data_IF_044008246702
#
_entry.id   IF_044008246702
#
_cell.length_a   1.000
_cell.length_b   1.000
_cell.length_c   1.000
_cell.angle_alpha   90.00
_cell.angle_beta   90.00
_cell.angle_gamma   90.00
#
_symmetry.space_group_name_H-M   'P 1'
#
loop_
_entity.id
_entity.type
_entity.pdbx_description
1 polymer ?
#
# COMPACT_ATOMS: atom_id res chain seq x y z
N UNK A 1 0.52 1.91 3.15
CA UNK A 1 0.64 1.39 4.60
C UNK A 1 -0.44 1.08 5.44
N UNK A 2 -0.48 0.03 5.93
CA UNK A 2 -1.14 -0.11 7.00
C UNK A 2 -0.78 -0.61 8.61
N UNK A 3 -1.36 -0.95 9.70
CA UNK A 3 -1.03 -1.57 10.99
C UNK A 3 -2.09 -1.72 11.43
N UNK A 4 -2.04 -3.39 12.25
CA UNK A 4 -3.32 -3.53 13.31
C UNK A 4 -3.43 -4.53 13.72
N UNK A 5 -4.13 -5.56 13.92
CA UNK A 5 -4.26 -6.82 14.19
C UNK A 5 -5.14 -7.80 13.34
N UNK A 6 -4.78 -8.94 12.93
CA UNK A 6 -5.37 -9.78 12.49
C UNK A 6 -5.86 -11.13 13.74
N UNK A 7 -6.83 -11.67 14.04
CA UNK A 7 -7.17 -12.63 14.60
C UNK A 7 -6.35 -12.36 16.02
N UNK A 8 -6.32 -11.13 16.49
CA UNK A 8 -5.29 -10.60 17.80
C UNK A 8 -3.74 -10.70 17.70
N UNK A 9 -3.20 -11.20 16.10
CA UNK A 9 -1.90 -11.04 15.74
C UNK A 9 -1.47 -9.61 15.23
N UNK A 10 -0.52 -9.16 15.79
CA UNK A 10 0.24 -8.06 15.04
C UNK A 10 0.35 -8.04 13.38
N UNK A 11 -0.25 -7.33 12.71
CA UNK A 11 -0.10 -7.45 11.56
C UNK A 11 0.11 -5.63 10.94
N UNK A 12 0.40 -5.61 9.37
CA UNK A 12 1.28 -4.51 8.84
C UNK A 12 1.37 -4.84 7.16
N UNK A 13 0.91 -4.09 6.53
CA UNK A 13 1.69 -3.49 5.44
C UNK A 13 2.56 -2.42 4.95
N UNK A 14 3.57 -2.67 4.44
CA UNK A 14 4.63 -1.51 3.53
C UNK A 14 4.46 -1.74 2.64
N UNK A 15 3.84 -1.15 1.40
CA UNK A 15 4.33 -1.30 -0.28
C UNK A 15 4.44 0.12 -0.60
N UNK A 16 4.78 0.02 -1.91
CA UNK A 16 4.55 1.32 -2.90
C UNK A 16 4.93 0.72 -4.32
N UNK A 17 4.49 2.29 -4.92
CA UNK A 17 4.54 1.87 -6.50
C UNK A 17 5.06 3.06 -7.20
N UNK A 18 5.39 3.07 -8.02
CA UNK A 18 5.85 4.15 -8.82
C UNK A 18 7.41 5.12 -8.73
N UNK A 19 8.02 4.94 -7.78
CA UNK A 19 8.49 6.05 -6.98
C UNK A 19 10.43 5.84 -7.49
N UNK A 20 10.79 4.94 -7.93
CA UNK A 20 12.10 4.30 -8.21
C UNK A 20 12.14 3.31 -8.72
N UNK A 21 13.91 3.66 -9.35
CA UNK A 21 14.49 2.18 -9.66
C UNK A 21 14.39 0.83 -8.88
N UNK A 22 13.76 -0.10 -8.92
CA UNK A 22 13.39 -0.88 -8.15
C UNK A 22 13.89 -2.68 -8.61
N UNK A 23 14.72 -2.41 -9.92
CA UNK A 23 15.68 -3.51 -10.40
C UNK A 23 16.59 -4.35 -9.06
N UNK A 24 16.86 -3.74 -7.76
CA UNK A 24 17.65 -3.97 -6.93
C UNK A 24 16.86 -4.85 -5.34
N UNK A 25 16.01 -3.95 -5.54
CA UNK A 25 15.23 -4.24 -4.31
C UNK A 25 13.90 -3.62 -4.03
N UNK A 26 12.25 -4.18 -3.65
CA UNK A 26 11.41 -3.59 -3.42
C UNK A 26 11.40 -3.51 -2.37
N UNK A 27 10.13 -1.74 -1.76
CA UNK A 27 9.79 -2.05 -0.53
C UNK A 27 8.73 -2.78 0.13
N UNK A 28 8.28 -3.05 -0.63
CA UNK A 28 7.20 -3.70 -0.23
C UNK A 28 7.00 -5.21 0.76
N UNK A 29 6.70 -5.07 1.87
CA UNK A 29 6.76 -6.56 2.87
C UNK A 29 5.33 -6.56 3.40
N UNK A 30 4.92 -7.64 3.82
CA UNK A 30 3.91 -7.99 4.98
C UNK A 30 4.56 -8.49 6.04
N UNK A 31 3.91 -7.73 6.99
CA UNK A 31 4.52 -7.80 8.18
C UNK A 31 3.42 -8.96 9.19
N UNK A 32 3.69 -9.60 10.24
CA UNK A 32 2.91 -10.43 10.61
C UNK A 32 3.70 -11.33 11.71
N UNK A 33 2.92 -10.89 12.98
CA UNK A 33 3.15 -11.62 13.95
C UNK A 33 4.84 -11.30 14.34
N UNK A 34 5.11 -10.35 13.91
CA UNK A 34 6.71 -9.44 14.14
C UNK A 34 7.79 -9.95 13.38
N UNK A 35 7.49 -11.05 12.20
CA UNK A 35 8.30 -11.51 11.24
C UNK A 35 7.45 -10.72 9.68
N UNK A 36 8.72 -10.29 9.77
CA UNK A 36 8.82 -10.02 7.90
C UNK A 36 8.85 -10.48 6.52
N UNK A 37 7.77 -10.41 5.89
CA UNK A 37 7.98 -11.46 4.66
C UNK A 37 7.82 -10.73 3.62
N UNK A 38 9.05 -10.64 2.51
CA UNK A 38 9.19 -9.58 1.46
C UNK A 38 8.38 -10.21 0.20
N UNK A 39 8.19 -9.10 -0.39
CA UNK A 39 7.29 -9.36 -1.35
C UNK A 39 8.25 -8.66 -2.55
N UNK A 40 8.00 -9.34 -3.97
CA UNK A 40 8.38 -8.60 -5.16
C UNK A 40 7.97 -7.27 -5.56
N UNK A 41 7.14 -7.18 -6.45
CA UNK A 41 7.08 -6.56 -7.38
C UNK A 41 5.41 -5.95 -7.21
N UNK A 42 4.79 -4.90 -6.64
CA UNK A 42 3.40 -4.80 -6.46
C UNK A 42 2.93 -4.04 -7.06
N UNK A 43 1.95 -3.91 -7.96
CA UNK A 43 0.61 -3.20 -9.10
C UNK A 43 -0.14 -2.58 -8.29
N UNK A 44 -0.37 -1.41 -8.05
CA UNK A 44 -1.99 -0.68 -7.80
C UNK A 44 -2.39 -0.34 -8.86
N UNK A 45 -3.27 -0.84 -9.27
CA UNK A 45 -4.50 -0.45 -10.06
C UNK A 45 -5.98 0.51 -9.47
N UNK A 46 -5.91 1.72 -10.22
CA UNK A 46 -7.23 2.39 -9.81
C UNK A 46 -7.95 3.58 -11.09
N UNK A 47 -8.17 3.86 -11.02
CA UNK A 47 -9.29 4.75 -12.03
C UNK A 47 -8.92 6.17 -11.44
N UNK A 48 -9.86 6.63 -10.27
CA UNK A 48 -9.16 7.76 -9.67
C UNK A 48 -9.35 7.53 -8.14
N UNK A 49 -8.78 8.49 -7.43
CA UNK A 49 -8.11 8.22 -5.68
C UNK A 49 -9.20 8.16 -4.80
N UNK A 50 -10.15 8.49 -5.50
CA UNK A 50 -11.52 7.72 -4.42
C UNK A 50 -12.17 6.90 -4.87
N UNK A 51 -11.60 6.37 -6.21
CA UNK A 51 -11.98 5.35 -6.05
C UNK A 51 -11.84 3.41 -5.61
N UNK A 52 -11.91 2.52 -5.79
CA UNK A 52 -11.57 1.11 -5.29
C UNK A 52 -10.26 1.10 -6.09
N UNK A 53 -9.23 0.62 -5.50
CA UNK A 53 -7.98 0.61 -5.84
C UNK A 53 -8.03 -1.18 -5.52
N UNK A 54 -7.16 -1.80 -6.56
CA UNK A 54 -6.70 -3.65 -6.96
C UNK A 54 -5.45 -3.07 -6.46
N UNK A 55 -4.71 -4.11 -5.80
CA UNK A 55 -3.20 -3.99 -5.45
C UNK A 55 -3.19 -5.54 -5.18
N UNK A 56 -2.16 -5.82 -6.22
CA UNK A 56 -1.36 -7.43 -6.54
C UNK A 56 -0.01 -7.34 -6.61
N UNK A 57 0.81 -8.03 -5.86
CA UNK A 57 2.80 -8.82 -6.71
C UNK A 57 2.21 -9.64 -7.74
N UNK A 58 3.49 -9.92 -8.14
CA UNK A 58 4.04 -10.72 -9.28
C UNK A 58 4.13 -12.19 -9.01
N UNK A 59 3.86 -12.69 -7.77
CA UNK A 59 4.29 -13.47 -7.21
C UNK A 59 2.69 -14.68 -6.62
N UNK A 60 1.57 -13.76 -6.72
CA UNK A 60 0.21 -14.34 -6.00
C UNK A 60 0.28 -14.07 -4.82
N UNK A 61 1.41 -13.64 -3.78
CA UNK A 61 1.11 -13.69 -2.75
C UNK A 61 0.27 -12.29 -2.06
N UNK A 62 -0.23 -11.73 -2.77
CA UNK A 62 -0.88 -10.61 -2.27
C UNK A 62 -1.94 -10.42 -3.28
N UNK A 63 -3.40 -10.16 -3.19
CA UNK A 63 -4.25 -9.62 -3.26
C UNK A 63 -5.53 -8.93 -2.84
N UNK A 64 -5.41 -7.55 -2.74
CA UNK A 64 -5.44 -7.07 -1.75
C UNK A 64 -6.79 -5.79 -2.48
N UNK A 65 -7.99 -5.07 -1.78
CA UNK A 65 -8.28 -3.94 -1.87
C UNK A 65 -8.45 -2.65 -1.37
N UNK A 66 -8.23 -1.71 -1.79
CA UNK A 66 -7.98 -0.59 -0.81
C UNK A 66 -9.16 0.24 -1.23
N UNK A 67 -9.75 0.36 -0.14
CA UNK A 67 -11.44 1.26 -0.75
C UNK A 67 -11.03 2.66 0.06
N UNK A 68 -10.82 3.64 -0.32
CA UNK A 68 -10.63 5.05 -0.05
C UNK A 68 -11.68 5.76 1.06
N UNK A 69 -11.55 7.03 1.73
CA UNK A 69 -12.49 7.10 2.84
C UNK A 69 -12.24 8.71 2.45
N UNK A 70 -11.45 8.92 2.34
CA UNK A 70 -10.96 10.60 2.33
C UNK A 70 -9.84 10.31 1.37
N UNK A 71 -9.67 11.99 1.20
CA UNK A 71 -8.30 12.55 0.57
C UNK A 71 -7.81 13.57 1.23
N UNK A 72 -6.10 13.56 1.44
CA UNK A 72 -5.73 15.21 2.08
C UNK A 72 -4.93 15.14 1.20
N UNK A 73 -5.22 16.51 0.21
CA UNK A 73 -4.71 16.88 -0.39
C UNK A 73 -3.21 18.06 0.23
N UNK A 74 -2.33 17.94 0.30
CA UNK A 74 -1.18 19.12 0.63
C UNK A 74 -0.49 19.88 -0.56
N UNK A 75 -0.92 21.36 -0.62
CA UNK A 75 -0.33 21.70 -1.83
C UNK A 75 1.15 22.57 -1.10
N UNK A 76 2.10 21.96 -1.94
CA UNK A 76 3.72 23.29 -1.44
C UNK A 76 4.21 23.77 -2.83
N UNK A 77 3.92 24.96 -2.88
CA UNK A 77 3.86 26.30 -3.55
C UNK A 77 5.25 26.92 -3.36
N UNK A 78 6.09 27.08 -3.65
CA UNK A 78 7.60 27.82 -3.35
C UNK A 78 8.08 28.04 -5.23
N UNK A 79 7.50 28.98 -5.34
CA UNK A 79 7.81 29.94 -6.69
C UNK A 79 8.09 28.97 -7.90
N UNK A 80 8.88 28.20 -7.94
CA UNK A 80 9.52 27.20 -8.95
C UNK A 80 9.20 25.95 -8.56
N UNK A 81 9.28 25.47 -7.27
CA UNK A 81 8.93 24.26 -6.97
C UNK A 81 7.52 23.72 -7.03
N UNK A 82 6.91 22.69 -7.43
CA UNK A 82 5.05 22.70 -6.95
C UNK A 82 5.19 20.92 -6.70
N UNK A 83 4.92 21.08 -5.38
CA UNK A 83 4.90 19.05 -5.24
C UNK A 83 3.15 18.82 -4.35
N UNK A 84 2.82 18.10 -5.42
CA UNK A 84 1.46 17.88 -4.86
C UNK A 84 1.39 16.84 -4.10
N UNK A 85 1.00 16.75 -2.76
CA UNK A 85 0.89 15.61 -2.11
C UNK A 85 -0.55 14.89 -2.18
N UNK A 86 -0.97 13.75 -2.23
CA UNK A 86 -2.61 13.24 -1.87
C UNK A 86 -1.64 12.01 -0.98
N UNK A 87 -2.43 12.29 0.14
CA UNK A 87 -2.87 11.43 1.42
C UNK A 87 -3.79 10.39 1.33
N UNK A 88 -4.53 9.41 0.49
CA UNK A 88 -5.54 8.76 0.93
C UNK A 88 -5.77 7.77 1.53
N UNK A 89 -6.55 7.93 2.79
CA UNK A 89 -6.89 7.24 3.71
C UNK A 89 -8.01 6.67 3.55
N UNK A 90 -8.28 4.87 4.04
CA UNK A 90 -9.08 4.23 4.01
C UNK A 90 -8.80 2.69 4.62
N UNK A 91 -9.23 1.88 4.30
CA UNK A 91 -9.46 0.32 4.30
C UNK A 91 -8.76 -0.42 3.38
N UNK A 92 -7.51 -1.48 3.84
CA UNK A 92 -7.38 -2.44 3.23
C UNK A 92 -7.98 -4.07 3.50
N UNK A 93 -8.67 -4.51 2.17
CA UNK A 93 -9.28 -6.38 2.84
C UNK A 93 -8.67 -6.63 1.34
N UNK A 94 -8.67 -8.42 1.71
CA UNK A 94 -8.30 -9.55 0.86
C UNK A 94 -7.30 -10.38 1.16
N UNK A 95 -5.91 -10.95 0.71
CA UNK A 95 -5.74 -12.10 0.99
C UNK A 95 -3.70 -11.73 1.16
N UNK A 96 -3.28 -11.95 1.69
CA UNK A 96 -1.86 -12.36 2.21
C UNK A 96 -1.51 -13.25 2.34
N UNK A 97 -0.09 -13.94 1.67
CA UNK A 97 0.18 -15.17 1.77
C UNK A 97 1.74 -15.23 1.96
N UNK A 98 1.65 -15.65 3.22
CA UNK A 98 3.38 -15.68 4.13
C UNK A 98 4.12 -16.26 2.93
N UNK A 99 5.82 -16.80 3.19
CA UNK A 99 6.63 -17.42 3.22
C UNK A 99 6.35 -18.82 3.26
N UNK A 100 5.82 -18.91 4.75
CA UNK A 100 5.19 -20.62 5.07
C UNK A 100 3.99 -21.23 4.09
N UNK A 101 3.37 -20.12 2.94
CA UNK A 101 2.18 -20.80 2.42
C UNK A 101 0.82 -20.36 3.31
N UNK A 102 1.02 -19.97 4.70
CA UNK A 102 -0.02 -19.75 4.87
C UNK A 102 -0.80 -18.38 4.77
N UNK A 103 -2.04 -18.51 4.21
CA UNK A 103 -2.85 -16.93 3.75
C UNK A 103 -3.90 -16.57 5.13
N UNK A 104 -3.62 -15.00 5.44
CA UNK A 104 -4.02 -14.36 6.07
C UNK A 104 -5.06 -13.47 5.72
N UNK A 105 -6.27 -13.85 5.85
CA UNK A 105 -7.07 -12.76 5.36
C UNK A 105 -7.62 -11.41 6.41
N UNK A 106 -7.07 -10.38 5.42
CA UNK A 106 -7.44 -8.77 6.04
C UNK A 106 -8.68 -8.55 5.70
N UNK A 107 -9.64 -7.93 6.55
CA UNK A 107 -10.90 -7.18 6.46
C UNK A 107 -10.50 -6.03 7.29
N UNK A 108 -11.07 -4.87 6.33
CA UNK A 108 -11.09 -3.85 6.34
C UNK A 108 -10.10 -2.78 7.72
N UNK A 109 -8.79 -3.40 7.28
CA UNK A 109 -7.58 -2.71 7.96
C UNK A 109 -7.53 -1.33 8.06
N UNK A 110 -7.48 -0.23 8.67
CA UNK A 110 -7.05 1.00 8.23
C UNK A 110 -5.85 0.92 7.81
N UNK A 111 -5.50 1.84 6.95
CA UNK A 111 -4.10 2.22 6.46
C UNK A 111 -4.47 3.68 5.01
N UNK A 112 -3.29 3.90 4.86
CA UNK A 112 -3.55 5.18 3.55
C UNK A 112 -2.43 4.83 2.56
N UNK A 113 -2.31 5.45 1.13
CA UNK A 113 -1.82 5.30 0.23
C UNK A 113 -1.19 7.00 0.09
N UNK A 114 0.03 6.96 -0.13
CA UNK A 114 0.35 8.20 -0.86
C UNK A 114 1.02 8.44 -2.60
N UNK A 115 0.28 9.27 -2.77
CA UNK A 115 0.60 9.49 -3.93
C UNK A 115 1.81 10.90 -4.16
N UNK A 116 2.72 11.52 -4.87
CA UNK A 116 3.39 12.47 -5.12
C UNK A 116 3.61 12.56 -6.48
N UNK A 117 2.86 13.16 -6.85
CA UNK A 117 3.52 14.26 -8.25
C UNK A 117 4.60 15.71 -8.21
N UNK A 118 5.56 15.59 -8.29
CA UNK A 118 6.60 16.04 -8.83
C UNK A 118 6.16 16.82 -10.15
N UNK A 119 6.11 18.05 -10.53
CA UNK A 119 6.24 18.64 -11.66
C UNK A 119 7.82 19.74 -11.37
N UNK A 120 8.68 19.85 -12.46
CA UNK A 120 9.43 20.15 -12.38
C UNK A 120 10.09 20.92 -13.28
#
# INVERSE_FOLDING_TARGET
SCSGTVEQVPFGLNLGYGFTDRSPASENVIIYDSVVHKLREVTFEYGSYLEEWTIRDDEGRLDLVFQPVTDRSSHFNLLLIASEQHQIFGHFSGRCTLDNGNTIVVDKIAGFAEEVANRW
#
